data_IF_363494257169
#
_entry.id   IF_363494257169
#
_cell.length_a   1.000
_cell.length_b   1.000
_cell.length_c   1.000
_cell.angle_alpha   90.00
_cell.angle_beta   90.00
_cell.angle_gamma   90.00
#
_symmetry.space_group_name_H-M   'P 1'
#
loop_
_entity.id
_entity.type
_entity.pdbx_description
1 polymer ?
#
# COMPACT_ATOMS: atom_id res chain seq x y z
N UNK A 1 -15.29 -7.61 27.13
CA UNK A 1 -14.86 -9.23 26.89
C UNK A 1 -14.59 -9.08 24.81
N UNK A 2 -15.31 -8.60 24.10
CA UNK A 2 -15.35 -8.51 22.90
C UNK A 2 -14.26 -7.38 22.35
N UNK A 3 -13.71 -6.12 22.96
CA UNK A 3 -12.94 -5.43 22.66
C UNK A 3 -11.74 -5.79 22.97
N UNK A 4 -11.82 -6.75 23.75
CA UNK A 4 -10.31 -7.12 24.09
C UNK A 4 -10.22 -8.05 23.33
N UNK A 5 -10.62 -9.35 22.81
CA UNK A 5 -10.06 -10.03 21.82
C UNK A 5 -10.44 -9.47 20.51
N UNK A 6 -10.85 -7.90 20.05
CA UNK A 6 -10.46 -7.48 19.06
C UNK A 6 -9.22 -6.83 18.73
N UNK A 7 -8.94 -6.41 20.27
CA UNK A 7 -7.61 -5.49 20.51
C UNK A 7 -6.73 -6.93 20.18
N UNK A 8 -6.60 -7.82 20.33
CA UNK A 8 -5.56 -9.16 20.97
C UNK A 8 -5.38 -9.71 19.56
N UNK A 9 -6.55 -10.00 18.96
CA UNK A 9 -6.55 -10.57 17.34
C UNK A 9 -5.95 -9.40 16.19
N UNK A 10 -6.25 -8.51 16.28
CA UNK A 10 -5.11 -6.90 15.27
C UNK A 10 -3.84 -6.63 15.87
N UNK A 11 -3.97 -6.77 16.92
CA UNK A 11 -2.45 -6.70 17.42
C UNK A 11 -1.41 -7.61 17.08
N UNK A 12 -1.73 -9.14 17.27
CA UNK A 12 -1.52 -10.02 16.53
C UNK A 12 -1.28 -10.02 15.29
N UNK A 13 -2.59 -9.83 14.82
CA UNK A 13 -2.16 -9.95 12.95
C UNK A 13 -1.06 -8.90 12.24
N UNK A 14 -1.27 -7.94 13.10
CA UNK A 14 0.07 -6.36 12.82
C UNK A 14 1.23 -6.90 13.29
N UNK A 15 1.30 -7.57 14.54
CA UNK A 15 2.84 -8.24 14.62
C UNK A 15 3.06 -9.22 13.88
N UNK A 16 2.11 -10.30 13.08
CA UNK A 16 2.51 -11.40 11.93
C UNK A 16 1.95 -10.93 10.66
N UNK A 17 2.24 -9.56 10.35
CA UNK A 17 1.25 -8.89 9.32
C UNK A 17 2.51 -9.29 7.86
N UNK A 18 3.55 -9.81 7.94
CA UNK A 18 4.78 -10.16 7.15
C UNK A 18 4.01 -10.41 5.96
N UNK A 19 4.26 -9.43 4.82
CA UNK A 19 3.60 -10.27 3.00
C UNK A 19 2.53 -9.21 2.94
N UNK A 20 2.64 -7.68 2.88
CA UNK A 20 1.94 -7.00 2.27
C UNK A 20 0.29 -6.86 2.47
N UNK A 21 -0.73 -6.66 2.15
CA UNK A 21 -2.13 -6.39 2.11
C UNK A 21 -2.73 -7.72 2.07
N UNK A 22 -2.47 -8.61 0.73
CA UNK A 22 -2.96 -9.92 1.23
C UNK A 22 -2.63 -11.25 1.98
N UNK A 23 -1.34 -11.42 2.24
CA UNK A 23 -1.11 -11.80 3.36
C UNK A 23 -1.57 -11.52 4.56
N UNK A 24 -2.09 -10.24 5.02
CA UNK A 24 -2.76 -9.55 6.21
C UNK A 24 -4.20 -9.95 6.04
N UNK A 25 -4.79 -10.39 4.60
CA UNK A 25 -6.19 -10.40 4.50
C UNK A 25 -6.64 -11.92 4.94
N UNK A 26 -5.59 -12.77 4.57
CA UNK A 26 -5.99 -14.32 5.07
C UNK A 26 -6.10 -14.73 5.68
N UNK A 27 -4.84 -13.92 7.14
CA UNK A 27 -4.95 -13.62 8.79
C UNK A 27 -6.09 -13.12 9.34
N UNK A 28 -6.85 -11.93 8.34
CA UNK A 28 -7.47 -11.78 9.12
C UNK A 28 -9.17 -12.58 9.27
N UNK A 29 -9.02 -13.09 7.67
CA UNK A 29 -10.25 -14.29 7.60
C UNK A 29 -10.30 -15.10 8.33
N UNK A 30 -8.94 -15.86 8.77
CA UNK A 30 -8.55 -17.09 9.63
C UNK A 30 -9.25 -16.83 10.77
N UNK A 31 -9.09 -15.24 11.63
CA UNK A 31 -9.08 -15.16 12.55
C UNK A 31 -10.76 -14.71 13.05
N UNK A 32 -11.23 -13.80 12.05
CA UNK A 32 -12.60 -13.27 12.14
C UNK A 32 -13.71 -14.12 11.86
N UNK A 33 -13.86 -15.23 10.49
CA UNK A 33 -14.63 -16.15 10.14
C UNK A 33 -14.28 -16.99 10.87
N UNK A 34 -12.93 -17.74 10.64
CA UNK A 34 -12.87 -19.33 11.21
C UNK A 34 -12.47 -19.43 12.73
N UNK A 35 -12.16 -18.92 13.36
CA UNK A 35 -12.08 -18.65 14.69
C UNK A 35 -12.61 -18.38 15.74
N UNK A 36 -12.91 -17.08 15.19
CA UNK A 36 -13.89 -16.57 16.18
C UNK A 36 -15.78 -16.22 15.90
N UNK A 37 -15.70 -16.81 14.38
CA UNK A 37 -17.09 -16.71 14.03
C UNK A 37 -17.90 -15.22 13.80
N UNK A 38 -16.81 -14.00 13.69
CA UNK A 38 -17.99 -12.83 13.94
C UNK A 38 -18.50 -12.59 12.80
N UNK A 39 -17.93 -12.96 11.62
CA UNK A 39 -18.73 -12.77 10.35
C UNK A 39 -18.32 -13.80 9.43
N UNK A 40 -19.47 -13.82 8.67
CA UNK A 40 -19.59 -15.11 7.58
C UNK A 40 -18.94 -14.79 6.63
N UNK A 41 -17.91 -15.85 5.80
CA UNK A 41 -17.51 -15.75 5.01
C UNK A 41 -17.74 -14.45 3.78
N UNK A 42 -19.18 -14.66 3.48
CA UNK A 42 -19.89 -13.44 2.68
C UNK A 42 -19.49 -12.39 3.01
N UNK A 43 -20.04 -12.16 4.21
CA UNK A 43 -19.97 -10.50 4.69
C UNK A 43 -17.81 -10.24 4.73
N UNK A 44 -17.66 -11.11 5.22
CA UNK A 44 -15.60 -10.92 4.83
C UNK A 44 -15.37 -10.29 3.14
N UNK A 45 -16.16 -10.87 2.52
CA UNK A 45 -15.57 -11.03 0.98
C UNK A 45 -16.37 -9.62 0.66
N UNK A 46 -17.50 -9.21 1.24
CA UNK A 46 -18.24 -7.76 1.07
C UNK A 46 -17.33 -6.85 1.25
N UNK A 47 -17.10 -6.78 2.83
CA UNK A 47 -15.69 -5.99 3.27
C UNK A 47 -14.40 -6.03 2.54
N UNK A 48 -13.74 -7.20 1.55
CA UNK A 48 -12.73 -6.83 1.05
C UNK A 48 -12.90 -6.42 -0.24
N UNK A 49 -14.16 -6.38 -0.56
CA UNK A 49 -14.60 -5.65 -2.11
C UNK A 49 -14.46 -3.52 -1.95
N UNK A 50 -15.35 -3.83 -0.48
CA UNK A 50 -15.05 -2.80 -0.46
C UNK A 50 -13.77 -1.85 0.19
N UNK A 51 -13.06 -2.20 1.02
CA UNK A 51 -11.60 -2.64 1.84
C UNK A 51 -10.51 -2.02 -0.01
N UNK A 52 -11.03 -2.79 -1.20
CA UNK A 52 -10.21 -2.16 -2.46
C UNK A 52 -10.56 -0.67 -3.19
N UNK A 53 -12.11 -1.01 -2.93
CA UNK A 53 -12.68 0.80 -3.70
C UNK A 53 -12.39 1.71 -2.60
N UNK A 54 -12.01 1.75 -1.48
CA UNK A 54 -11.65 2.96 -0.62
C UNK A 54 -9.81 3.01 -0.58
N UNK A 55 -9.14 3.82 -0.46
CA UNK A 55 -8.09 4.56 -0.91
C UNK A 55 -7.18 3.98 0.12
N UNK A 56 -6.04 3.49 0.54
CA UNK A 56 -5.28 2.93 1.17
C UNK A 56 -4.81 1.93 1.36
N UNK A 57 -4.51 1.14 2.32
CA UNK A 57 -3.43 -0.54 2.37
C UNK A 57 -4.76 -1.50 2.57
N UNK A 58 -5.37 -2.18 1.91
CA UNK A 58 -6.33 -3.52 2.28
C UNK A 58 -6.48 -3.72 2.96
N UNK A 59 -5.43 -4.30 4.06
CA UNK A 59 -5.47 -4.90 4.77
C UNK A 59 -6.03 -3.76 6.37
N UNK A 60 -5.13 -2.91 6.16
CA UNK A 60 -5.76 -1.91 7.50
C UNK A 60 -7.36 -1.43 6.85
N UNK A 61 -7.72 -0.85 5.77
CA UNK A 61 -9.09 -1.08 5.90
C UNK A 61 -10.06 -1.98 5.76
N UNK A 62 -9.71 -3.15 5.71
CA UNK A 62 -10.34 -4.55 6.20
C UNK A 62 -10.16 -4.67 7.96
N UNK A 63 -9.35 -4.34 8.13
CA UNK A 63 -9.37 -4.36 9.72
C UNK A 63 -10.34 -3.57 10.75
N UNK A 64 -10.20 -2.23 10.14
CA UNK A 64 -10.94 -0.57 10.11
C UNK A 64 -12.77 -1.59 9.88
N UNK A 65 -13.07 -1.69 8.86
CA UNK A 65 -14.27 -2.31 8.54
C UNK A 65 -14.64 -3.77 9.45
N UNK A 66 -14.15 -4.68 9.23
CA UNK A 66 -14.16 -5.75 10.61
C UNK A 66 -14.32 -5.15 11.85
N UNK A 67 -13.63 -4.24 12.13
CA UNK A 67 -13.90 -3.84 13.93
C UNK A 67 -15.11 -2.92 13.49
N UNK A 68 -15.74 -2.17 12.97
CA UNK A 68 -16.99 -1.41 12.58
C UNK A 68 -18.24 -2.84 12.83
N UNK A 69 -17.92 -3.88 11.91
CA UNK A 69 -19.13 -4.79 11.85
C UNK A 69 -19.35 -5.96 13.06
N UNK A 70 -18.11 -6.06 13.77
CA UNK A 70 -17.42 -6.99 14.18
C UNK A 70 -18.56 -5.98 15.90
N UNK A 71 -18.34 -4.92 16.18
CA UNK A 71 -18.61 -4.32 17.59
C UNK A 71 -20.06 -3.65 17.54
N UNK A 72 -20.21 -3.26 16.10
CA UNK A 72 -21.55 -2.44 15.69
C UNK A 72 -20.87 -0.82 15.86
N UNK A 73 -20.16 -0.58 15.92
CA UNK A 73 -19.98 1.02 16.42
C UNK A 73 -18.47 1.71 16.06
N UNK A 74 -18.22 2.75 15.67
CA UNK A 74 -16.59 3.15 14.97
C UNK A 74 -16.05 2.81 16.40
N UNK A 75 -16.08 2.80 17.62
CA UNK A 75 -15.60 2.55 18.69
C UNK A 75 -14.57 1.01 18.11
N UNK A 76 -15.01 0.34 17.82
CA UNK A 76 -14.82 -1.02 17.18
C UNK A 76 -13.77 -0.98 16.02
N UNK A 77 -13.81 0.23 14.95
CA UNK A 77 -13.00 0.37 14.00
C UNK A 77 -11.71 1.24 14.52
N UNK A 78 -11.84 1.49 15.14
CA UNK A 78 -10.66 2.60 15.53
C UNK A 78 -9.52 1.67 16.47
N UNK A 79 -10.47 0.80 17.44
CA UNK A 79 -9.81 -0.59 18.50
C UNK A 79 -9.28 -1.16 17.39
N UNK A 80 -9.72 -1.55 15.83
CA UNK A 80 -8.87 -2.68 15.29
C UNK A 80 -8.23 -2.23 13.94
N UNK A 81 -7.87 -1.34 14.02
CA UNK A 81 -7.11 -0.26 13.22
C UNK A 81 -5.89 0.17 13.82
N UNK A 82 -6.06 0.40 15.07
CA UNK A 82 -5.42 1.07 16.07
C UNK A 82 -4.02 -0.06 16.46
N UNK A 83 -4.51 -1.38 17.03
CA UNK A 83 -4.50 -2.57 17.23
C UNK A 83 -3.26 -2.75 16.31
N UNK A 84 -3.86 -2.95 15.02
CA UNK A 84 -3.20 -3.37 13.88
C UNK A 84 -1.71 -2.90 13.64
N UNK A 85 -2.26 -1.40 13.61
CA UNK A 85 -0.81 -0.31 13.27
C UNK A 85 -0.13 -0.52 14.35
N UNK A 86 -0.05 -0.55 15.64
CA UNK A 86 0.73 -0.22 16.68
C UNK A 86 1.99 -0.78 16.96
N UNK A 87 2.03 -2.42 16.53
CA UNK A 87 3.24 -2.81 16.76
C UNK A 87 4.29 -2.45 15.32
N UNK A 88 3.73 -1.97 14.42
CA UNK A 88 4.88 -1.67 13.25
C UNK A 88 4.82 -0.09 13.78
N UNK A 89 4.21 0.94 14.15
CA UNK A 89 4.47 1.91 14.71
C UNK A 89 5.43 1.78 15.90
N UNK A 90 5.53 0.69 16.85
CA UNK A 90 5.92 0.75 18.12
C UNK A 90 7.44 0.72 17.52
N UNK A 91 7.72 -0.95 16.56
CA UNK A 91 9.05 -0.98 15.65
C UNK A 91 9.68 0.07 14.82
N UNK A 92 8.81 0.94 14.17
CA UNK A 92 8.93 1.72 13.19
C UNK A 92 9.62 3.12 13.85
N UNK A 93 9.27 3.50 15.45
CA UNK A 93 9.61 4.27 16.51
C UNK A 93 10.99 3.98 16.97
N UNK A 94 11.23 2.44 17.73
CA UNK A 94 12.20 2.01 18.14
C UNK A 94 13.44 2.19 17.34
N UNK A 95 13.43 1.50 15.41
CA UNK A 95 14.32 1.30 14.81
C UNK A 95 14.64 3.10 14.51
N UNK A 96 13.84 4.32 14.16
CA UNK A 96 13.84 4.95 13.94
C UNK A 96 14.91 5.89 14.66
N UNK A 97 15.03 5.89 16.15
CA UNK A 97 15.57 6.14 17.29
C UNK A 97 16.99 5.47 17.05
N UNK A 98 16.94 4.43 17.09
CA UNK A 98 18.35 3.70 17.36
C UNK A 98 18.96 4.20 15.84
N UNK A 99 18.43 4.25 14.52
CA UNK A 99 19.31 4.76 13.21
C UNK A 99 19.62 6.25 13.57
N UNK A 100 18.71 7.23 13.73
CA UNK A 100 19.00 8.55 14.00
C UNK A 100 20.44 8.70 15.51
N UNK A 101 20.71 8.01 16.07
CA UNK A 101 21.76 8.23 16.85
C UNK A 101 23.01 7.26 16.61
N UNK A 102 22.78 6.84 15.45
CA UNK A 102 23.82 6.38 14.93
C UNK A 102 24.28 6.38 13.46
N UNK A 103 23.55 7.54 13.11
CA UNK A 103 23.64 7.97 11.68
C UNK A 103 24.76 8.66 10.97
N UNK A 104 25.78 8.67 11.80
CA UNK A 104 27.40 9.29 11.26
C UNK A 104 28.48 8.20 11.57
N UNK A 105 27.07 6.97 12.49
CA UNK A 105 28.71 5.30 12.16
C UNK A 105 28.64 5.03 11.15
N UNK A 106 30.49 5.59 10.49
CA UNK A 106 31.09 4.84 9.35
C UNK A 106 30.13 3.75 8.54
N UNK A 107 29.53 2.99 9.63
CA UNK A 107 29.49 1.43 8.63
C UNK A 107 27.79 1.51 8.41
N UNK A 108 26.90 2.57 9.23
CA UNK A 108 25.55 2.78 8.99
C UNK A 108 25.56 3.76 7.41
N UNK A 109 26.10 4.79 7.41
CA UNK A 109 26.46 5.71 6.61
C UNK A 109 26.72 4.88 5.03
N UNK A 110 27.73 4.15 5.14
CA UNK A 110 27.69 2.90 4.28
C UNK A 110 26.57 2.05 3.27
N UNK A 111 26.01 1.36 4.82
CA UNK A 111 24.97 1.04 4.15
C UNK A 111 23.63 1.54 3.57
N UNK A 112 23.47 2.58 3.99
CA UNK A 112 22.54 4.05 3.23
C UNK A 112 23.15 4.49 1.91
N UNK A 113 24.41 4.56 1.58
CA UNK A 113 25.05 4.76 0.61
C UNK A 113 24.86 3.46 -0.36
N UNK A 114 25.18 2.17 -0.19
CA UNK A 114 24.51 1.18 -1.34
C UNK A 114 23.00 1.03 -1.01
N UNK A 115 21.76 1.08 -0.78
CA UNK A 115 21.02 1.07 -0.12
C UNK A 115 20.33 2.10 -1.23
N UNK A 116 20.50 3.37 -1.03
CA UNK A 116 20.03 4.53 -1.85
C UNK A 116 19.66 3.93 -3.90
N UNK A 117 20.94 3.68 -3.83
CA UNK A 117 20.96 3.49 -5.96
C UNK A 117 19.93 1.82 -5.96
N UNK A 118 20.48 1.10 -4.60
CA UNK A 118 19.46 -0.08 -4.50
C UNK A 118 18.15 0.01 -4.74
N UNK A 119 17.45 0.81 -4.06
CA UNK A 119 16.05 1.69 -4.11
C UNK A 119 15.82 1.83 -5.26
N UNK A 120 16.15 2.79 -5.64
CA UNK A 120 16.26 3.52 -7.25
C UNK A 120 16.20 2.49 -8.39
N UNK A 121 17.32 1.33 -8.21
CA UNK A 121 17.10 0.72 -9.20
C UNK A 121 15.85 -0.75 -8.93
N UNK A 122 15.84 -1.01 -7.61
CA UNK A 122 14.22 -1.97 -7.54
C UNK A 122 12.71 -0.84 -8.24
N UNK A 123 12.69 0.41 -8.12
CA UNK A 123 11.84 1.17 -8.60
C UNK A 123 12.22 1.43 -10.35
N UNK A 124 13.42 1.52 -10.92
CA UNK A 124 13.71 1.80 -12.37
C UNK A 124 12.82 0.23 -12.99
N UNK A 125 13.29 -1.12 -12.01
CA UNK A 125 12.71 -2.25 -12.38
C UNK A 125 11.61 -2.15 -12.54
N UNK A 126 10.88 -2.21 -11.72
CA UNK A 126 9.09 -2.14 -11.08
C UNK A 126 8.55 -0.91 -12.21
N UNK A 127 9.42 0.18 -12.96
CA UNK A 127 8.90 0.72 -13.73
C UNK A 127 8.72 -0.38 -15.18
N UNK A 128 10.28 0.13 -15.51
CA UNK A 128 10.01 -1.11 -16.55
C UNK A 128 9.58 -2.27 -16.68
N UNK A 129 8.92 -3.08 -15.75
CA UNK A 129 7.74 -4.28 -15.75
C UNK A 129 6.72 -4.02 -16.26
N UNK A 130 6.30 -2.68 -16.12
CA UNK A 130 4.94 -1.93 -16.50
C UNK A 130 5.31 -1.22 -17.46
N UNK A 131 5.91 -1.28 -18.11
CA UNK A 131 6.31 -0.57 -20.00
C UNK A 131 6.42 -1.74 -21.01
N UNK A 132 5.38 -2.29 -20.83
CA UNK A 132 4.98 -3.33 -21.62
C UNK A 132 4.02 -2.94 -22.78
N UNK A 133 3.39 -4.38 -23.43
CA UNK A 133 2.57 -3.67 -25.05
C UNK A 133 1.54 -3.64 -24.02
N UNK A 134 0.84 -3.80 -23.43
CA UNK A 134 -0.49 -3.98 -22.25
C UNK A 134 -0.76 -2.54 -21.66
N UNK A 135 0.43 -1.88 -21.40
CA UNK A 135 0.56 -0.60 -20.84
C UNK A 135 0.70 0.61 -22.03
N UNK A 136 1.85 0.25 -22.38
CA UNK A 136 2.49 1.32 -23.56
C UNK A 136 2.11 1.05 -24.75
N UNK A 137 1.20 0.06 -25.03
CA UNK A 137 0.98 -0.48 -26.69
C UNK A 137 1.78 -1.11 -27.60
N UNK A 138 1.14 -1.35 -28.52
CA UNK A 138 2.78 -2.33 -29.48
C UNK A 138 2.89 -1.33 -30.63
N UNK A 139 4.10 -0.85 -30.47
CA UNK A 139 4.92 -0.42 -31.45
C UNK A 139 4.75 -0.54 -33.02
N UNK A 140 4.29 -2.35 -33.13
CA UNK A 140 3.90 -2.44 -34.89
C UNK A 140 2.22 -2.75 -35.05
N UNK A 141 1.66 -2.60 -33.82
CA UNK A 141 0.21 -2.60 -34.06
C UNK A 141 -0.65 -1.55 -34.04
N UNK A 142 -0.54 -0.85 -32.92
CA UNK A 142 -0.64 0.42 -32.39
C UNK A 142 0.28 1.51 -32.27
N UNK A 143 1.12 1.28 -33.51
CA UNK A 143 1.93 2.76 -33.31
C UNK A 143 1.14 4.41 -33.04
N UNK A 144 -0.06 4.16 -32.90
CA UNK A 144 -0.41 5.97 -32.24
C UNK A 144 -0.54 5.78 -31.06
N UNK A 145 -1.22 4.68 -30.22
CA UNK A 145 -1.44 3.97 -28.67
C UNK A 145 0.16 4.46 -27.86
N UNK A 146 1.12 3.49 -28.84
CA UNK A 146 2.30 3.77 -27.85
C UNK A 146 3.42 5.14 -28.46
N UNK A 147 3.15 5.96 -29.28
CA UNK A 147 3.54 7.33 -29.32
C UNK A 147 2.74 8.30 -28.44
N UNK A 148 1.55 7.80 -28.01
CA UNK A 148 1.02 8.77 -26.91
C UNK A 148 1.29 8.35 -25.60
N UNK A 149 1.31 7.07 -25.60
CA UNK A 149 2.16 6.48 -23.93
C UNK A 149 3.53 7.08 -23.56
N UNK A 150 4.31 6.99 -25.17
CA UNK A 150 5.64 7.58 -24.61
C UNK A 150 5.67 9.21 -25.17
N UNK A 151 4.76 9.60 -25.11
CA UNK A 151 4.33 11.26 -25.25
C UNK A 151 4.20 11.74 -23.54
N UNK A 152 3.52 11.13 -23.29
CA UNK A 152 2.65 11.21 -21.73
C UNK A 152 4.05 10.90 -21.03
N UNK A 153 4.53 9.92 -21.13
CA UNK A 153 5.48 9.14 -19.73
C UNK A 153 6.52 10.86 -20.32
N UNK A 154 7.13 11.12 -21.43
CA UNK A 154 8.15 12.19 -21.49
C UNK A 154 7.64 13.66 -20.55
N UNK A 155 6.09 13.63 -21.09
CA UNK A 155 5.86 15.11 -20.33
C UNK A 155 5.84 14.60 -19.14
N UNK A 156 5.18 13.88 -18.38
CA UNK A 156 5.44 13.52 -17.35
C UNK A 156 6.49 13.65 -16.48
N UNK A 157 7.85 13.21 -16.80
CA UNK A 157 8.92 12.82 -16.70
C UNK A 157 9.51 14.10 -16.38
N UNK A 158 9.50 15.19 -17.64
CA UNK A 158 10.30 16.36 -17.70
C UNK A 158 9.41 17.24 -16.58
N UNK A 159 7.87 17.31 -16.68
CA UNK A 159 7.26 18.20 -15.95
C UNK A 159 7.91 17.77 -14.53
N UNK A 160 7.80 16.67 -14.09
CA UNK A 160 8.29 16.42 -12.47
C UNK A 160 9.43 16.58 -12.02
N UNK A 161 10.41 16.65 -13.22
CA UNK A 161 11.96 16.87 -12.72
C UNK A 161 12.63 18.38 -13.39
N UNK A 162 11.65 18.79 -14.18
CA UNK A 162 12.43 20.22 -14.52
C UNK A 162 11.44 21.00 -14.12
N UNK A 163 10.03 20.90 -13.78
CA UNK A 163 9.07 21.88 -13.18
C UNK A 163 8.74 21.56 -12.22
N UNK A 164 9.00 20.52 -11.40
CA UNK A 164 9.09 19.65 -10.09
C UNK A 164 7.27 20.47 -9.46
N UNK A 165 6.47 19.79 -10.87
CA UNK A 165 5.29 19.93 -10.08
C UNK A 165 5.00 18.70 -9.80
N UNK A 166 3.98 18.50 -8.68
CA UNK A 166 3.63 17.99 -7.81
C UNK A 166 3.02 16.76 -8.12
N UNK A 167 3.76 15.65 -8.07
CA UNK A 167 3.30 14.25 -8.55
C UNK A 167 1.66 13.84 -8.30
N UNK A 168 0.78 14.25 -7.15
CA UNK A 168 -0.33 14.17 -7.21
C UNK A 168 -1.14 14.53 -8.16
N UNK A 169 -0.70 16.02 -8.42
CA UNK A 169 -1.33 16.65 -10.15
C UNK A 169 -1.02 16.11 -11.18
N UNK A 170 0.35 15.79 -11.30
CA UNK A 170 0.69 15.20 -12.20
C UNK A 170 -0.16 13.54 -12.89
N UNK A 171 -0.21 12.96 -11.57
CA UNK A 171 -1.19 11.35 -11.59
C UNK A 171 -2.64 12.10 -11.69
N UNK A 172 -2.82 12.93 -11.54
CA UNK A 172 -4.20 13.36 -12.51
C UNK A 172 -4.67 13.91 -13.89
N UNK A 173 -3.70 14.75 -13.79
CA UNK A 173 -3.48 15.14 -15.39
C UNK A 173 -2.85 14.03 -16.22
N UNK A 174 -2.33 13.38 -15.93
CA UNK A 174 -2.05 11.96 -16.84
C UNK A 174 -3.28 10.96 -17.15
N UNK A 175 -4.08 10.67 -15.89
CA UNK A 175 -5.22 10.49 -15.91
C UNK A 175 -6.49 10.70 -16.77
N UNK A 176 -6.35 12.14 -16.68
CA UNK A 176 -7.33 12.85 -17.68
C UNK A 176 -6.70 12.95 -18.70
N UNK A 177 -5.64 13.39 -18.99
CA UNK A 177 -5.07 13.21 -20.64
C UNK A 177 -5.35 11.94 -21.06
N UNK A 178 -4.93 10.50 -20.89
CA UNK A 178 -4.95 8.76 -20.60
C UNK A 178 -6.65 8.87 -21.24
N UNK A 179 -7.80 9.37 -20.14
CA UNK A 179 -9.25 9.44 -20.89
C UNK A 179 -9.54 9.89 -22.09
N UNK A 180 -8.58 11.08 -22.21
CA UNK A 180 -8.97 12.08 -23.64
C UNK A 180 -8.60 11.92 -24.87
N UNK A 181 -7.29 10.83 -24.63
CA UNK A 181 -6.71 10.44 -25.65
C UNK A 181 -7.13 8.79 -26.46
N UNK A 182 -6.96 7.80 -25.29
CA UNK A 182 -7.38 6.70 -25.65
C UNK A 182 -8.94 6.52 -25.88
#
# INVERSE_FOLDING_TARGET
>A
MLYFQLFYTFFKIGLFGFGGGYAMLSMIQAEVVVRHGWLSLREFTDMVAISQMTPGPIGINTATYAGYTVSGNVYGSLLATGALVLPSFILMLTISKFLLKYRKHPTVEAIFKGLRPAVVGLLAAAALVLMNTENFGSPTEDTYGFTLSCLIFLIAFVGTKRFKINPILMIVVCGVAGWVLY
#
